data_IF_764867905241
#
_entry.id   IF_764867905241
#
_cell.length_a   1.000
_cell.length_b   1.000
_cell.length_c   1.000
_cell.angle_alpha   90.00
_cell.angle_beta   90.00
_cell.angle_gamma   90.00
#
_symmetry.space_group_name_H-M   'P 1'
#
loop_
_entity.id
_entity.type
_entity.pdbx_description
1 polymer ?
#
# COMPACT_ATOMS: atom_id res chain seq x y z
N UNK A 1 -3.81 -30.39 3.44
CA UNK A 1 -3.74 -30.37 4.49
C UNK A 1 -4.42 -30.49 6.19
N UNK A 2 -4.37 -31.11 6.95
CA UNK A 2 -4.97 -31.19 8.05
C UNK A 2 -4.89 -30.25 8.99
N UNK A 3 -5.99 -29.56 9.71
CA UNK A 3 -5.79 -28.60 10.43
C UNK A 3 -6.84 -29.04 11.39
N UNK A 4 -6.89 -28.69 12.60
CA UNK A 4 -7.93 -28.54 13.78
C UNK A 4 -7.68 -27.07 14.27
N UNK A 5 -9.30 -26.72 14.50
CA UNK A 5 -9.60 -25.72 14.58
C UNK A 5 -10.90 -25.58 15.30
N UNK A 6 -11.23 -25.28 16.95
CA UNK A 6 -12.16 -25.37 17.62
C UNK A 6 -12.48 -26.92 18.25
N UNK A 7 -11.68 -27.67 18.22
CA UNK A 7 -12.19 -29.21 18.30
C UNK A 7 -12.36 -29.93 16.97
N UNK A 8 -12.51 -29.75 16.39
CA UNK A 8 -12.82 -30.03 14.85
C UNK A 8 -11.79 -29.74 13.65
N UNK A 9 -11.81 -31.13 13.53
CA UNK A 9 -10.60 -31.71 12.31
C UNK A 9 -11.06 -31.10 10.69
N UNK A 10 -10.22 -29.96 9.90
CA UNK A 10 -11.06 -29.77 9.00
C UNK A 10 -9.92 -30.20 7.68
N UNK A 11 -10.38 -30.67 6.78
CA UNK A 11 -9.48 -30.81 5.54
C UNK A 11 -8.99 -29.67 4.95
N UNK A 12 -8.41 -29.17 4.21
CA UNK A 12 -8.06 -28.20 3.06
C UNK A 12 -7.59 -29.04 1.76
N UNK A 13 -8.27 -28.46 0.97
CA UNK A 13 -8.09 -28.65 -0.23
C UNK A 13 -6.71 -27.87 -0.30
N UNK A 14 -6.11 -28.27 -1.87
CA UNK A 14 -5.14 -27.67 -2.34
C UNK A 14 -5.25 -25.94 -2.47
N UNK A 15 -6.81 -25.65 -3.09
CA UNK A 15 -7.05 -24.68 -3.26
C UNK A 15 -7.41 -23.82 -2.49
N UNK A 16 -7.94 -24.33 -1.49
CA UNK A 16 -8.28 -23.69 -0.27
C UNK A 16 -6.96 -23.32 0.66
N UNK A 17 -6.10 -24.17 0.52
CA UNK A 17 -5.09 -23.81 1.23
C UNK A 17 -3.54 -22.67 0.83
N UNK A 18 -4.04 -22.77 -0.87
CA UNK A 18 -3.63 -21.50 -1.60
C UNK A 18 -3.81 -20.63 -1.64
N UNK A 19 -5.41 -20.19 -1.40
CA UNK A 19 -6.42 -19.34 -1.43
C UNK A 19 -5.96 -18.77 0.19
N UNK A 20 -5.50 -19.06 1.51
CA UNK A 20 -5.34 -18.81 2.86
C UNK A 20 -3.74 -18.09 2.88
N UNK A 21 -2.95 -18.97 2.03
CA UNK A 21 -1.88 -18.41 1.98
C UNK A 21 -1.34 -17.27 1.48
N UNK A 22 -2.40 -17.10 -0.25
CA UNK A 22 -2.35 -15.84 -0.77
C UNK A 22 -3.04 -14.40 0.28
N UNK A 23 -4.17 -14.69 1.12
CA UNK A 23 -4.57 -14.10 2.19
C UNK A 23 -3.92 -13.45 2.87
N UNK A 24 -2.61 -14.47 3.97
CA UNK A 24 -2.20 -13.93 4.78
C UNK A 24 -0.89 -13.24 3.79
N UNK A 25 -0.38 -13.64 2.73
CA UNK A 25 0.73 -12.79 2.42
C UNK A 25 -0.17 -11.50 2.37
N UNK A 26 -1.04 -11.32 1.54
CA UNK A 26 -1.22 -10.01 1.57
C UNK A 26 -1.69 -9.07 2.56
N UNK A 27 -1.93 -9.83 4.02
CA UNK A 27 -2.61 -9.18 5.09
C UNK A 27 -1.27 -8.78 5.58
N UNK A 28 0.08 -9.95 5.55
CA UNK A 28 1.44 -9.08 5.89
C UNK A 28 2.10 -7.90 5.38
N UNK A 29 2.15 -8.05 3.61
CA UNK A 29 2.93 -6.97 3.25
C UNK A 29 1.72 -5.70 3.29
N UNK A 30 0.58 -5.64 3.49
CA UNK A 30 -0.24 -4.50 3.80
C UNK A 30 0.20 -3.84 5.31
N UNK A 31 -0.05 -4.88 6.46
CA UNK A 31 0.47 -4.37 7.66
C UNK A 31 2.08 -3.87 7.65
N UNK A 32 3.04 -4.84 6.63
CA UNK A 32 4.51 -3.90 6.67
C UNK A 32 4.13 -2.50 5.99
N UNK A 33 3.43 -2.49 4.62
CA UNK A 33 3.76 -0.94 4.42
C UNK A 33 2.51 -0.49 5.51
N UNK A 34 1.78 -0.40 6.21
CA UNK A 34 1.05 0.78 7.28
C UNK A 34 2.05 0.86 8.56
N UNK A 35 2.64 0.01 8.64
CA UNK A 35 3.31 0.29 10.00
C UNK A 35 4.61 1.22 9.28
N UNK A 36 5.18 0.77 8.33
CA UNK A 36 6.22 1.99 7.84
C UNK A 36 6.28 3.14 6.83
N UNK A 37 4.85 3.72 6.80
CA UNK A 37 4.54 4.55 6.26
C UNK A 37 4.77 6.00 6.72
N UNK A 38 5.04 6.02 8.18
CA UNK A 38 5.75 7.42 8.68
C UNK A 38 7.03 7.73 8.76
N UNK A 39 7.53 6.38 8.63
CA UNK A 39 9.15 6.50 8.46
C UNK A 39 9.71 6.72 7.14
N UNK A 40 9.02 6.45 6.24
CA UNK A 40 9.33 6.35 4.47
C UNK A 40 9.33 7.83 4.24
N UNK A 41 8.57 8.61 4.64
CA UNK A 41 8.20 10.48 4.65
C UNK A 41 8.43 11.53 5.38
N UNK A 42 8.90 12.46 4.92
CA UNK A 42 8.67 14.03 5.60
C UNK A 42 7.72 13.84 6.62
N UNK A 43 7.58 14.16 7.90
CA UNK A 43 6.41 14.33 8.93
C UNK A 43 5.44 15.06 8.13
N UNK A 44 5.88 16.50 7.42
CA UNK A 44 4.94 17.34 7.16
C UNK A 44 3.99 16.82 6.08
N UNK A 45 4.41 15.84 4.93
CA UNK A 45 4.03 15.53 3.71
C UNK A 45 3.22 14.32 4.51
N UNK A 46 3.45 13.10 5.29
CA UNK A 46 2.86 12.03 5.92
C UNK A 46 1.59 12.19 6.53
N UNK A 47 2.14 13.78 7.53
CA UNK A 47 0.66 14.16 8.27
C UNK A 47 -0.62 14.95 6.80
N UNK A 48 -0.53 15.40 5.82
CA UNK A 48 -0.97 15.54 4.62
C UNK A 48 -2.26 14.21 4.22
N UNK A 49 -1.50 12.66 4.43
CA UNK A 49 -1.55 11.95 3.27
C UNK A 49 -2.23 10.54 4.59
N UNK A 50 -1.39 10.36 5.95
CA UNK A 50 -1.84 9.66 6.41
C UNK A 50 -3.55 9.55 6.70
N UNK A 51 -4.67 10.19 6.65
CA UNK A 51 -5.84 9.92 6.07
C UNK A 51 -6.17 9.37 4.98
N UNK A 52 -5.76 9.50 3.89
CA UNK A 52 -5.82 9.30 2.65
C UNK A 52 -5.80 7.37 2.27
N UNK A 53 -6.63 6.79 1.99
CA UNK A 53 -6.99 5.62 1.38
C UNK A 53 -6.54 5.50 0.35
N UNK A 54 -6.62 6.53 -0.73
CA UNK A 54 -5.90 5.63 -2.19
C UNK A 54 -4.52 5.96 -1.83
N UNK A 55 -3.93 7.03 -1.32
CA UNK A 55 -2.32 6.33 -1.05
C UNK A 55 -2.11 5.45 -0.19
N UNK A 56 -3.26 4.39 0.78
CA UNK A 56 -2.79 3.66 1.50
C UNK A 56 -2.96 2.15 0.73
N UNK A 57 -3.92 2.51 -0.31
CA UNK A 57 -4.19 1.03 -1.13
C UNK A 57 -3.20 1.38 -2.42
N UNK A 58 -2.84 2.45 -3.03
CA UNK A 58 -1.70 2.35 -3.50
C UNK A 58 -0.46 1.72 -3.47
N UNK A 59 -0.75 2.37 -1.93
CA UNK A 59 1.38 1.69 -2.05
C UNK A 59 0.94 0.22 -1.18
N UNK A 60 -0.35 -0.40 -1.25
CA UNK A 60 -0.12 -1.84 -0.90
C UNK A 60 -0.14 -2.59 -2.28
N UNK A 61 -0.80 -1.80 -3.24
CA UNK A 61 -0.92 -2.42 -4.29
C UNK A 61 0.64 -2.44 -5.65
N UNK A 62 1.79 -1.22 -4.83
CA UNK A 62 2.52 -1.23 -5.43
C UNK A 62 3.34 -2.05 -5.19
N UNK A 63 3.32 -2.33 -3.57
CA UNK A 63 4.98 -3.03 -3.02
C UNK A 63 4.70 -4.73 -3.34
N UNK A 64 3.86 -5.55 -3.58
CA UNK A 64 4.45 -6.76 -4.33
C UNK A 64 5.06 -6.68 -5.77
N UNK A 65 4.27 -5.46 -6.48
CA UNK A 65 4.88 -5.64 -7.88
C UNK A 65 6.26 -5.14 -7.83
N UNK A 66 6.71 -3.99 -7.04
CA UNK A 66 8.01 -3.59 -6.59
C UNK A 66 8.95 -5.17 -6.06
N UNK A 67 8.57 -5.82 -5.28
CA UNK A 67 9.49 -6.92 -4.31
C UNK A 67 8.78 -7.91 -5.19
N UNK A 68 7.89 -8.31 -6.09
CA UNK A 68 8.11 -9.75 -6.34
C UNK A 68 8.19 -9.28 -8.15
N UNK A 69 7.95 -8.90 -9.07
CA UNK A 69 8.24 -8.48 -10.32
C UNK A 69 8.91 -8.12 -10.87
N UNK A 70 9.95 -6.60 -10.08
CA UNK A 70 10.92 -6.24 -10.08
C UNK A 70 12.01 -6.43 -9.13
N UNK A 71 11.56 -7.66 -8.51
CA UNK A 71 12.74 -8.21 -7.60
C UNK A 71 13.79 -7.43 -6.93
N UNK A 72 13.20 -6.43 -6.27
CA UNK A 72 13.95 -5.28 -5.48
C UNK A 72 13.74 -5.80 -4.23
N UNK A 73 14.83 -5.61 -3.46
CA UNK A 73 15.44 -5.84 -1.97
C UNK A 73 14.09 -5.21 -1.28
N UNK A 74 13.51 -6.18 -0.27
CA UNK A 74 12.40 -5.79 0.39
C UNK A 74 11.99 -4.02 1.02
N UNK A 75 13.55 -4.25 1.81
CA UNK A 75 13.35 -2.75 2.29
C UNK A 75 13.03 -1.39 1.01
N UNK A 76 13.71 -1.95 -0.17
CA UNK A 76 13.70 -0.43 -0.97
C UNK A 76 12.92 -0.81 -1.59
N UNK A 77 11.92 -2.08 -2.13
CA UNK A 77 10.62 -1.91 -2.72
C UNK A 77 9.38 -1.27 -1.60
N UNK A 78 9.23 -1.73 -0.42
CA UNK A 78 8.78 -0.62 0.25
C UNK A 78 8.50 0.28 0.53
N UNK A 79 9.78 1.08 0.52
CA UNK A 79 10.46 2.85 0.73
C UNK A 79 9.85 3.16 -0.62
N UNK A 80 10.17 2.50 -1.73
CA UNK A 80 9.62 2.95 -2.91
C UNK A 80 8.26 3.01 -3.17
N UNK A 81 7.80 2.16 -2.86
CA UNK A 81 6.02 1.63 -3.02
C UNK A 81 5.16 3.06 -2.22
N UNK A 82 6.20 3.55 -0.97
CA UNK A 82 5.29 4.30 -0.42
C UNK A 82 5.45 6.22 -1.10
N UNK A 83 6.63 6.05 -1.30
CA UNK A 83 7.41 7.21 -1.64
C UNK A 83 6.43 8.00 -3.03
N UNK A 84 6.62 6.75 -4.30
CA UNK A 84 6.15 6.78 -5.58
C UNK A 84 4.74 7.02 -5.45
N UNK A 85 3.65 6.44 -4.25
CA UNK A 85 2.56 6.63 -4.08
C UNK A 85 2.03 8.15 -3.61
N UNK A 86 3.04 8.53 -2.46
CA UNK A 86 3.30 9.86 -2.16
C UNK A 86 3.12 10.61 -2.87
N UNK A 87 3.92 10.81 -4.09
CA UNK A 87 4.31 11.58 -4.85
C UNK A 87 3.49 11.77 -5.77
N UNK A 88 2.61 10.84 -6.57
CA UNK A 88 1.35 10.82 -7.58
C UNK A 88 0.22 11.90 -6.75
N UNK A 89 0.01 11.69 -5.43
CA UNK A 89 -1.38 12.53 -4.52
C UNK A 89 -0.95 13.55 -4.42
N UNK A 90 0.43 14.03 -3.69
CA UNK A 90 0.91 14.98 -3.78
C UNK A 90 1.15 16.39 -5.29
N UNK A 91 1.57 15.73 -6.30
CA UNK A 91 1.68 16.42 -7.40
C UNK A 91 0.26 16.39 -8.12
N UNK A 92 -0.66 15.76 -8.07
CA UNK A 92 -1.99 16.00 -7.86
C UNK A 92 -2.82 17.49 -7.45
N UNK A 93 -2.39 17.11 -5.73
CA UNK A 93 -2.88 18.36 -5.16
C UNK A 93 -2.67 19.70 -5.80
N UNK A 94 -0.95 19.37 -6.09
CA UNK A 94 -0.20 20.88 -7.07
C UNK A 94 -1.02 21.02 -8.10
N UNK A 95 -1.67 20.26 -8.96
CA UNK A 95 -2.00 20.69 -9.82
C UNK A 95 -3.27 21.05 -9.92
N UNK A 96 -4.00 20.87 -9.05
CA UNK A 96 -5.41 20.92 -9.03
C UNK A 96 -5.41 22.71 -8.25
N UNK A 97 -4.52 22.97 -7.40
CA UNK A 97 -4.26 24.25 -6.76
C UNK A 97 -3.65 25.23 -8.13
N UNK A 98 -3.22 24.49 -9.20
CA UNK A 98 -2.78 25.59 -10.24
C UNK A 98 -3.79 26.42 -10.84
N UNK A 99 -4.72 24.89 -11.30
CA UNK A 99 -5.83 25.11 -12.07
C UNK A 99 -6.94 26.30 -11.41
N UNK A 100 -7.16 26.35 -10.08
CA UNK A 100 -8.03 26.83 -9.18
C UNK A 100 -7.65 28.16 -9.69
N UNK A 101 -6.53 28.51 -9.10
CA UNK A 101 -5.73 29.87 -9.07
C UNK A 101 -6.00 30.68 -10.45
N UNK A 102 -5.73 29.82 -11.89
CA UNK A 102 -6.00 29.97 -13.28
C UNK A 102 -7.17 30.69 -13.22
N UNK A 103 -8.32 29.48 -12.84
CA UNK A 103 -9.87 30.48 -13.12
C UNK A 103 -10.19 31.29 -12.30
N UNK A 104 -9.35 32.05 -10.97
CA UNK A 104 -10.13 32.99 -10.55
C UNK A 104 -9.32 34.33 -10.42
N UNK A 105 -8.10 34.46 -11.39
CA UNK A 105 -7.34 35.55 -12.08
C UNK A 105 -8.63 35.78 -13.43
N UNK A 106 -9.12 35.37 -13.65
CA UNK A 106 -9.53 35.29 -15.02
C UNK A 106 -11.16 35.95 -15.09
N UNK A 107 -11.56 36.01 -13.82
CA UNK A 107 -12.82 36.49 -13.63
C UNK A 107 -13.13 37.89 -12.95
#
# INVERSE_FOLDING_TARGET
MEIVRNGQKILLTEWELFQAYEEQKYLYLKESVLENMEDCLPKEMYSKLKANEDYKERSITLFPKYYEDYHMEYDVALKEAIRDSAKKFLDAEKAELIEEKGRNSKG
#
